data_IF_683568928083
#
_entry.id   IF_683568928083
#
_cell.length_a   1.000
_cell.length_b   1.000
_cell.length_c   1.000
_cell.angle_alpha   90.00
_cell.angle_beta   90.00
_cell.angle_gamma   90.00
#
_symmetry.space_group_name_H-M   'P 1'
#
loop_
_entity.id
_entity.type
_entity.pdbx_description
1 polymer ?
#
# COMPACT_ATOMS: atom_id res chain seq x y z
N UNK A 1 -75.05 44.94 36.22
CA UNK A 1 -73.98 44.72 37.89
C UNK A 1 -73.08 43.72 37.48
N UNK A 2 -72.67 43.31 38.02
CA UNK A 2 -71.58 42.29 38.15
C UNK A 2 -70.70 41.73 37.25
N UNK A 3 -69.65 42.07 36.35
CA UNK A 3 -68.24 41.78 35.92
C UNK A 3 -67.53 40.71 36.18
N UNK A 4 -67.93 39.42 35.47
CA UNK A 4 -66.51 38.34 35.69
C UNK A 4 -65.34 39.04 34.68
N UNK A 5 -64.02 38.67 35.21
CA UNK A 5 -62.94 38.87 35.16
C UNK A 5 -62.50 37.45 34.45
N UNK A 6 -62.34 37.02 33.07
CA UNK A 6 -61.54 35.84 32.78
C UNK A 6 -60.35 36.05 32.87
N UNK A 7 -59.54 35.28 33.82
CA UNK A 7 -57.69 34.86 32.96
C UNK A 7 -57.55 33.66 32.37
N UNK A 8 -57.15 34.27 30.91
CA UNK A 8 -56.14 33.59 30.02
C UNK A 8 -54.28 33.54 30.60
N UNK A 9 -54.24 32.17 30.67
CA UNK A 9 -53.50 31.34 30.67
C UNK A 9 -52.47 31.16 29.58
N UNK A 10 -51.12 31.91 29.46
CA UNK A 10 -50.42 31.90 28.67
C UNK A 10 -49.82 31.11 28.85
N UNK A 11 -49.60 29.59 28.00
CA UNK A 11 -48.16 28.71 27.58
C UNK A 11 -47.68 29.13 26.72
N UNK A 12 -46.30 29.37 27.40
CA UNK A 12 -45.03 29.46 26.82
C UNK A 12 -44.44 27.93 26.66
N UNK A 13 -44.73 27.75 24.38
CA UNK A 13 -43.56 26.83 24.61
C UNK A 13 -41.73 27.38 24.22
N UNK A 14 -41.30 26.45 25.29
CA UNK A 14 -39.86 26.33 25.08
C UNK A 14 -39.33 25.34 23.64
N UNK A 15 -39.20 25.89 22.36
CA UNK A 15 -39.00 24.92 21.71
C UNK A 15 -37.06 25.08 22.05
N UNK A 16 -36.62 23.56 22.94
CA UNK A 16 -35.43 23.31 22.95
C UNK A 16 -34.80 22.89 21.65
N UNK A 17 -33.94 23.94 20.79
CA UNK A 17 -33.01 23.66 19.77
C UNK A 17 -32.04 22.51 20.05
N UNK A 18 -31.63 20.82 20.31
CA UNK A 18 -31.35 20.18 20.00
C UNK A 18 -30.14 20.36 18.93
N UNK A 19 -29.07 20.90 19.41
CA UNK A 19 -28.02 21.52 18.19
C UNK A 19 -26.98 19.95 18.19
N UNK A 20 -27.55 18.96 17.11
CA UNK A 20 -26.60 18.06 17.30
C UNK A 20 -25.37 18.07 16.47
N UNK A 21 -24.17 17.98 17.41
CA UNK A 21 -22.72 18.08 17.26
C UNK A 21 -22.31 17.22 16.25
N UNK A 22 -22.25 17.20 14.87
CA UNK A 22 -22.14 15.59 14.13
C UNK A 22 -20.51 15.77 14.61
N UNK A 23 -19.89 15.01 14.96
CA UNK A 23 -18.37 15.02 15.00
C UNK A 23 -18.36 14.42 14.08
N UNK A 24 -17.55 15.25 13.20
CA UNK A 24 -17.11 14.72 11.99
C UNK A 24 -15.45 14.41 12.57
N UNK A 25 -15.02 13.02 12.36
CA UNK A 25 -13.86 12.41 12.82
C UNK A 25 -13.09 12.82 11.43
N UNK A 26 -12.57 14.31 11.73
CA UNK A 26 -11.10 13.84 10.85
C UNK A 26 -10.01 13.22 10.78
N UNK A 27 -9.82 12.19 9.14
CA UNK A 27 -8.70 11.15 9.61
C UNK A 27 -7.34 12.14 9.52
N UNK A 28 -6.96 11.74 10.70
CA UNK A 28 -5.56 12.24 11.27
C UNK A 28 -4.89 12.65 10.16
N UNK A 29 -4.70 13.20 9.41
CA UNK A 29 -3.07 13.70 8.19
C UNK A 29 -2.28 12.97 8.93
N UNK A 30 -1.44 11.74 7.76
CA UNK A 30 -0.49 11.29 7.87
C UNK A 30 0.59 12.02 7.97
N UNK A 31 1.61 12.03 9.00
CA UNK A 31 2.80 12.80 9.06
C UNK A 31 3.80 12.09 9.20
N UNK A 32 4.83 12.68 8.95
CA UNK A 32 6.69 11.86 9.12
C UNK A 32 6.57 12.02 10.45
N UNK A 33 7.37 11.23 11.29
CA UNK A 33 7.76 10.90 12.16
C UNK A 33 8.94 12.25 12.82
N UNK A 34 8.32 13.79 13.68
CA UNK A 34 9.10 14.47 13.88
C UNK A 34 10.80 14.43 14.11
N UNK A 35 11.43 13.13 14.73
CA UNK A 35 12.38 12.28 15.10
C UNK A 35 13.17 11.53 14.05
N UNK A 36 12.54 12.11 12.41
CA UNK A 36 13.27 11.50 11.32
C UNK A 36 14.19 12.40 11.05
N UNK A 37 15.73 11.65 10.48
CA UNK A 37 16.67 12.38 10.84
C UNK A 37 16.68 13.34 9.12
N UNK A 38 16.81 14.96 9.21
CA UNK A 38 17.01 15.18 7.83
C UNK A 38 18.27 14.98 6.79
N UNK A 39 18.11 14.81 5.74
CA UNK A 39 19.35 15.07 5.27
C UNK A 39 20.24 16.01 4.95
N UNK A 40 21.18 15.59 5.49
CA UNK A 40 22.60 16.46 4.87
C UNK A 40 23.43 15.95 3.90
N UNK A 41 23.43 16.92 2.89
CA UNK A 41 24.26 16.99 1.51
C UNK A 41 25.50 17.03 2.26
N UNK A 42 26.12 15.58 0.80
CA UNK A 42 27.91 15.72 0.89
C UNK A 42 28.01 16.28 -0.22
N UNK A 43 29.60 16.36 -0.43
CA UNK A 43 30.19 16.44 -1.45
C UNK A 43 30.57 15.48 -2.28
N UNK A 44 30.98 15.18 -3.92
CA UNK A 44 31.29 14.14 -4.26
C UNK A 44 30.42 13.28 -4.55
N UNK A 45 29.08 13.43 -4.64
CA UNK A 45 28.22 12.62 -5.26
C UNK A 45 27.88 12.76 -7.08
N UNK A 46 27.92 11.70 -7.20
CA UNK A 46 27.53 11.98 -9.14
C UNK A 46 27.68 11.00 -9.90
N UNK A 47 27.20 10.93 -11.04
CA UNK A 47 27.03 9.30 -12.19
C UNK A 47 25.55 8.89 -12.22
N UNK A 48 25.20 7.95 -12.41
CA UNK A 48 24.52 7.07 -12.78
C UNK A 48 23.65 5.73 -12.26
N UNK A 49 22.41 5.36 -11.68
CA UNK A 49 22.18 4.62 -10.97
C UNK A 49 21.04 3.83 -11.82
N UNK A 50 20.98 2.17 -11.67
CA UNK A 50 19.83 1.78 -12.23
C UNK A 50 18.88 1.47 -11.34
N UNK A 51 17.59 1.60 -11.62
CA UNK A 51 16.51 0.69 -10.58
C UNK A 51 15.72 0.34 -11.66
N UNK A 52 15.38 -1.60 -10.88
CA UNK A 52 14.84 -2.07 -12.01
C UNK A 52 13.98 -3.11 -10.91
N UNK A 53 12.55 -2.99 -11.11
CA UNK A 53 12.02 -4.01 -9.84
C UNK A 53 9.97 -3.52 -9.52
N UNK A 54 9.51 -3.27 -8.75
CA UNK A 54 8.30 -2.99 -8.18
C UNK A 54 7.69 -2.19 -8.81
N UNK A 55 6.84 -2.29 -9.69
CA UNK A 55 5.72 -1.28 -10.41
C UNK A 55 5.33 -0.09 -9.29
N UNK A 56 4.93 -1.13 -7.89
CA UNK A 56 4.29 -0.46 -6.77
C UNK A 56 4.93 1.11 -6.18
N UNK A 57 6.46 0.65 -6.51
CA UNK A 57 7.94 1.42 -5.81
C UNK A 57 7.55 2.63 -6.90
N UNK A 58 7.10 2.44 -8.30
CA UNK A 58 7.28 3.11 -9.62
C UNK A 58 7.52 4.60 -9.80
N UNK A 59 6.55 4.89 -8.60
CA UNK A 59 6.04 6.32 -8.23
C UNK A 59 6.99 6.71 -7.04
N UNK A 60 6.83 6.45 -6.16
CA UNK A 60 8.04 6.76 -5.27
C UNK A 60 9.35 6.75 -5.67
N UNK A 61 10.49 6.11 -6.88
CA UNK A 61 11.74 5.45 -7.19
C UNK A 61 11.75 6.91 -8.10
N UNK A 62 10.67 7.46 -8.66
CA UNK A 62 10.32 8.65 -10.04
C UNK A 62 10.87 9.62 -9.00
N UNK A 63 9.78 9.68 -7.78
CA UNK A 63 9.85 11.14 -6.85
C UNK A 63 11.04 11.62 -6.02
N UNK A 64 11.53 9.96 -5.24
CA UNK A 64 12.74 10.45 -4.84
C UNK A 64 13.92 10.98 -5.96
N UNK A 65 14.29 10.03 -6.58
CA UNK A 65 15.08 10.67 -7.76
C UNK A 65 15.13 11.75 -8.36
N UNK A 66 14.15 12.25 -9.26
CA UNK A 66 13.50 13.62 -9.17
C UNK A 66 14.32 14.83 -8.04
N UNK A 67 14.00 14.30 -6.81
CA UNK A 67 14.06 15.47 -5.82
C UNK A 67 15.88 15.30 -5.26
N UNK A 68 15.95 13.91 -5.22
CA UNK A 68 17.98 13.86 -5.32
C UNK A 68 18.56 14.40 -6.33
N UNK A 69 17.67 14.55 -7.06
CA UNK A 69 18.78 15.57 -8.51
C UNK A 69 18.61 16.72 -8.15
N UNK A 70 17.75 16.88 -7.51
CA UNK A 70 17.53 18.70 -7.25
C UNK A 70 18.98 18.90 -5.94
N UNK A 71 19.58 17.87 -5.40
CA UNK A 71 20.28 18.28 -4.47
C UNK A 71 21.88 17.84 -5.05
N UNK A 72 21.99 17.02 -6.19
CA UNK A 72 22.87 16.50 -6.89
C UNK A 72 22.52 16.77 -8.70
N UNK A 73 22.60 17.97 -9.18
CA UNK A 73 22.05 17.91 -10.75
C UNK A 73 23.32 16.97 -11.58
N UNK A 74 23.99 16.31 -11.26
CA UNK A 74 25.08 15.46 -12.18
C UNK A 74 25.14 13.66 -11.49
N UNK A 75 23.42 14.25 -10.85
CA UNK A 75 23.31 12.59 -10.86
C UNK A 75 22.08 11.99 -11.66
N UNK A 76 21.85 11.09 -11.99
CA UNK A 76 20.87 10.13 -12.91
C UNK A 76 20.65 9.06 -12.01
N UNK A 77 19.06 8.57 -12.61
CA UNK A 77 18.61 7.59 -12.17
C UNK A 77 17.73 7.27 -13.19
N UNK A 78 17.92 5.99 -13.56
CA UNK A 78 17.30 5.57 -14.63
C UNK A 78 15.78 4.79 -13.73
N UNK A 79 14.74 4.67 -14.31
CA UNK A 79 13.93 3.82 -13.11
C UNK A 79 13.02 2.57 -14.07
N UNK A 80 12.63 1.56 -13.97
CA UNK A 80 12.17 0.81 -14.95
C UNK A 80 11.21 -0.14 -13.66
N UNK A 81 9.78 0.14 -13.60
CA UNK A 81 8.68 -0.68 -12.84
C UNK A 81 8.32 -1.73 -13.32
N UNK A 82 8.73 -2.67 -13.78
CA UNK A 82 7.95 -3.95 -14.43
C UNK A 82 8.14 -5.21 -13.37
N UNK A 83 8.08 -4.87 -12.55
CA UNK A 83 7.32 -5.90 -10.58
C UNK A 83 8.74 -6.52 -10.16
N UNK A 84 8.22 -6.73 -8.94
CA UNK A 84 9.43 -7.23 -7.76
C UNK A 84 10.03 -8.56 -8.25
N UNK A 85 9.53 -9.49 -9.72
CA UNK A 85 10.86 -9.96 -10.00
C UNK A 85 11.55 -9.90 -10.91
N UNK A 86 11.87 -8.57 -11.45
CA UNK A 86 12.57 -8.29 -12.27
C UNK A 86 14.06 -7.84 -11.54
N UNK A 87 13.52 -7.61 -9.94
CA UNK A 87 14.62 -6.79 -9.16
C UNK A 87 15.95 -8.03 -8.81
N UNK A 88 16.00 -9.27 -8.58
CA UNK A 88 16.77 -10.01 -8.58
C UNK A 88 17.79 -10.99 -9.74
N UNK A 89 17.43 -11.10 -10.86
CA UNK A 89 18.06 -11.52 -11.60
C UNK A 89 19.06 -9.76 -12.47
N UNK A 90 17.99 -8.32 -12.36
CA UNK A 90 18.99 -7.10 -12.54
C UNK A 90 20.36 -7.15 -11.56
N UNK A 91 19.57 -7.27 -10.00
CA UNK A 91 21.10 -7.65 -9.52
C UNK A 91 22.27 -8.02 -9.81
N UNK A 92 21.65 -9.30 -9.68
CA UNK A 92 22.61 -10.51 -10.09
C UNK A 92 23.56 -10.59 -11.87
N UNK A 93 22.77 -9.58 -11.81
CA UNK A 93 23.68 -9.48 -13.36
C UNK A 93 24.18 -8.00 -13.17
N UNK A 94 23.88 -7.21 -12.15
CA UNK A 94 24.99 -6.08 -11.87
C UNK A 94 24.38 -5.11 -13.18
N UNK A 95 23.14 -4.63 -14.11
CA UNK A 95 22.48 -4.15 -14.75
C UNK A 95 21.64 -3.13 -13.68
N UNK A 96 21.13 -3.34 -12.82
CA UNK A 96 20.93 -2.80 -11.97
C UNK A 96 21.81 -2.41 -10.03
N UNK A 97 21.65 -1.26 -9.69
CA UNK A 97 22.18 -0.79 -8.37
C UNK A 97 21.00 -1.05 -7.23
N UNK A 98 19.87 -0.18 -7.78
CA UNK A 98 19.12 -0.35 -6.95
C UNK A 98 17.47 -1.39 -7.22
N UNK A 99 17.18 -2.48 -6.07
CA UNK A 99 16.13 -3.54 -6.25
C UNK A 99 14.73 -3.47 -5.50
N UNK A 100 14.10 -2.61 -6.18
CA UNK A 100 12.80 -1.88 -5.10
C UNK A 100 11.98 -3.50 -5.50
N UNK A 101 11.36 -3.60 -4.16
CA UNK A 101 10.54 -4.47 -4.04
C UNK A 101 8.99 -4.63 -3.20
N UNK A 102 8.18 -4.69 -4.00
CA UNK A 102 6.71 -4.87 -3.18
C UNK A 102 6.52 -6.02 -2.04
N UNK A 103 7.54 -6.97 -1.98
CA UNK A 103 7.49 -7.93 -1.22
C UNK A 103 8.96 -8.03 -0.73
N UNK A 104 8.99 -9.35 0.36
CA UNK A 104 10.33 -9.86 0.34
C UNK A 104 11.32 -10.89 -0.87
N UNK A 105 12.53 -10.76 -0.97
CA UNK A 105 12.82 -11.28 -2.06
C UNK A 105 12.74 -13.03 -1.74
N UNK A 106 12.34 -13.93 -2.20
CA UNK A 106 12.08 -15.28 -2.10
C UNK A 106 13.31 -15.97 -1.21
N UNK A 107 13.16 -17.30 -0.85
CA UNK A 107 14.58 -17.80 -0.72
C UNK A 107 15.73 -18.01 -1.87
N UNK A 108 14.91 -18.72 -2.68
CA UNK A 108 15.31 -19.39 -4.17
C UNK A 108 15.92 -17.86 -4.97
N UNK A 109 15.78 -16.53 -4.73
CA UNK A 109 16.30 -15.43 -5.54
C UNK A 109 17.31 -15.44 -4.35
N UNK A 110 16.97 -15.25 -2.90
CA UNK A 110 18.88 -14.71 -2.10
C UNK A 110 19.78 -15.85 -2.24
N UNK A 111 19.12 -17.23 -2.33
CA UNK A 111 19.98 -18.15 -2.59
C UNK A 111 20.97 -17.93 -4.48
N UNK A 112 20.16 -17.45 -5.39
CA UNK A 112 20.60 -17.14 -6.29
C UNK A 112 21.68 -16.29 -6.55
N UNK A 113 21.54 -14.98 -5.39
CA UNK A 113 22.34 -13.85 -5.39
C UNK A 113 23.49 -14.03 -4.58
N UNK A 114 23.66 -15.11 -3.97
CA UNK A 114 24.63 -15.51 -2.62
C UNK A 114 25.10 -16.27 -3.61
N UNK A 115 24.97 -17.44 -4.01
CA UNK A 115 25.91 -18.48 -5.37
C UNK A 115 26.75 -17.01 -6.38
N UNK A 116 26.21 -15.98 -6.39
CA UNK A 116 27.14 -15.05 -7.53
C UNK A 116 28.26 -13.85 -6.87
N UNK A 117 27.42 -13.56 -5.22
CA UNK A 117 28.46 -12.85 -4.74
C UNK A 117 29.32 -13.20 -3.63
N UNK A 118 28.45 -14.35 -3.21
CA UNK A 118 28.94 -14.83 -1.79
C UNK A 118 28.57 -14.54 -0.52
N UNK A 119 27.97 -13.60 -0.85
CA UNK A 119 26.98 -12.75 0.47
C UNK A 119 25.56 -12.66 0.06
N UNK A 120 24.37 -12.32 1.15
CA UNK A 120 23.12 -11.86 0.41
C UNK A 120 22.83 -10.49 0.79
N UNK A 121 22.11 -10.33 -0.25
CA UNK A 121 21.03 -9.03 -0.93
C UNK A 121 21.18 -8.44 0.49
N UNK A 122 21.49 -6.95 0.85
CA UNK A 122 20.95 -6.54 1.97
C UNK A 122 19.49 -5.36 1.44
N UNK A 123 18.92 -6.05 2.62
CA UNK A 123 17.36 -5.72 2.65
C UNK A 123 17.25 -4.05 2.97
N UNK A 124 16.55 -2.97 2.55
CA UNK A 124 16.32 -1.43 3.30
C UNK A 124 14.96 -1.51 3.60
N UNK A 125 13.91 -1.32 4.13
CA UNK A 125 12.67 -0.93 4.13
C UNK A 125 12.96 0.42 4.33
N UNK A 126 11.85 0.83 3.18
CA UNK A 126 12.08 2.52 2.67
C UNK A 126 10.69 3.29 2.88
N UNK A 127 9.38 2.16 3.20
CA UNK A 127 7.92 2.58 3.48
C UNK A 127 7.02 1.74 3.92
N UNK A 128 5.95 1.77 4.33
CA UNK A 128 5.02 0.85 4.67
C UNK A 128 3.72 1.22 3.70
N UNK A 129 2.87 -0.03 3.21
CA UNK A 129 1.76 -0.34 2.71
C UNK A 129 0.84 -0.71 2.98
N UNK A 130 -0.25 -0.21 2.75
CA UNK A 130 -1.52 -1.30 3.47
C UNK A 130 -1.80 -1.62 1.59
N UNK A 131 -1.75 -2.71 1.51
CA UNK A 131 -2.47 -3.15 -0.01
C UNK A 131 -3.78 -3.34 0.11
N UNK A 132 -4.66 -2.57 -0.10
CA UNK A 132 -6.06 -2.39 -0.05
C UNK A 132 -6.69 -3.47 -1.33
N UNK A 133 -7.86 -3.66 -0.94
CA UNK A 133 -8.87 -3.89 -1.41
C UNK A 133 -9.59 -3.20 -2.15
N UNK A 134 -9.67 -2.61 -3.31
CA UNK A 134 -10.73 -1.53 -3.93
C UNK A 134 -11.70 -2.17 -4.37
N UNK A 135 -12.43 -1.35 -4.27
CA UNK A 135 -14.20 -1.18 -5.15
C UNK A 135 -14.39 0.14 -5.73
N UNK A 136 -15.50 0.11 -6.87
CA UNK A 136 -15.84 0.96 -7.37
C UNK A 136 -16.00 2.00 -6.05
N UNK A 137 -16.22 3.71 -6.25
CA UNK A 137 -16.72 4.84 -5.09
C UNK A 137 -18.08 4.31 -4.57
N UNK A 138 -19.06 4.05 -5.96
CA UNK A 138 -20.36 4.29 -5.69
C UNK A 138 -20.88 2.58 -5.12
N UNK A 139 -20.01 1.74 -4.94
CA UNK A 139 -20.05 0.20 -4.79
C UNK A 139 -20.51 0.30 -2.49
N UNK A 140 -21.74 -0.01 -2.54
CA UNK A 140 -22.19 -0.04 -1.23
C UNK A 140 -21.23 -0.78 -0.07
N UNK A 141 -20.77 -1.87 -0.43
CA UNK A 141 -19.50 -2.72 0.53
C UNK A 141 -19.06 -1.68 1.47
N UNK A 142 -18.70 -2.33 2.51
CA UNK A 142 -17.96 -1.47 3.75
C UNK A 142 -16.41 -2.27 4.12
N UNK A 143 -16.56 -4.01 3.94
CA UNK A 143 -15.37 -4.54 4.22
C UNK A 143 -15.82 -6.01 4.02
N UNK A 144 -14.92 -6.41 4.18
CA UNK A 144 -14.85 -7.99 3.61
C UNK A 144 -13.89 -8.45 4.56
N UNK A 145 -14.12 -10.27 5.32
CA UNK A 145 -13.03 -11.17 5.72
C UNK A 145 -11.93 -11.48 4.70
N UNK A 146 -10.83 -12.02 5.26
CA UNK A 146 -9.86 -12.45 4.05
C UNK A 146 -10.06 -13.87 3.76
N UNK A 147 -11.24 -14.73 3.83
CA UNK A 147 -12.07 -16.04 3.77
C UNK A 147 -13.10 -15.79 2.68
N UNK A 148 -13.16 -14.40 2.83
CA UNK A 148 -14.41 -13.87 1.93
C UNK A 148 -13.38 -13.36 0.27
N UNK A 149 -12.65 -12.71 0.97
CA UNK A 149 -11.67 -12.19 -0.06
C UNK A 149 -10.95 -13.48 -0.97
N UNK A 150 -11.17 -14.62 -0.01
CA UNK A 150 -10.30 -15.85 -1.05
C UNK A 150 -11.24 -16.30 -1.50
N UNK A 151 -12.64 -16.83 -1.73
CA UNK A 151 -13.61 -17.24 -2.16
C UNK A 151 -14.45 -16.53 -3.25
N UNK A 152 -13.65 -14.89 -3.31
CA UNK A 152 -14.00 -14.12 -4.41
C UNK A 152 -13.04 -14.38 -5.71
N UNK A 153 -11.65 -14.65 -4.86
CA UNK A 153 -10.62 -14.46 -5.67
C UNK A 153 -9.90 -15.96 -6.07
N UNK A 154 -10.05 -16.62 -5.35
CA UNK A 154 -9.32 -17.62 -5.52
C UNK A 154 -10.02 -19.14 -6.03
N UNK A 155 -9.43 -20.56 -6.67
CA UNK A 155 -10.15 -21.09 -7.31
C UNK A 155 -10.35 -22.41 -6.46
N UNK A 156 -8.59 -22.16 -5.22
CA UNK A 156 -8.66 -22.86 -4.64
C UNK A 156 -9.02 -23.19 -2.59
N UNK A 157 -9.90 -22.34 -2.64
CA UNK A 157 -10.68 -21.90 -1.33
C UNK A 157 -9.57 -22.21 0.04
N UNK A 158 -8.48 -21.89 -0.21
CA UNK A 158 -7.67 -22.13 1.02
C UNK A 158 -7.96 -21.05 2.27
N UNK A 159 -8.75 -20.13 2.18
CA UNK A 159 -9.26 -19.19 3.32
C UNK A 159 -10.22 -19.91 4.49
N UNK A 160 -11.04 -21.36 3.58
CA UNK A 160 -11.74 -22.39 4.47
C UNK A 160 -13.19 -21.95 4.19
N UNK A 161 -13.49 -20.70 3.17
CA UNK A 161 -15.27 -20.76 2.74
C UNK A 161 -15.02 -22.07 1.57
N UNK A 162 -15.70 -23.05 1.08
CA UNK A 162 -15.55 -23.47 0.03
C UNK A 162 -16.33 -23.23 -0.84
N UNK A 163 -17.40 -22.32 -1.02
CA UNK A 163 -19.06 -21.88 -2.09
C UNK A 163 -17.36 -20.91 -2.75
N UNK A 164 -17.93 -21.08 -3.93
CA UNK A 164 -17.15 -20.33 -5.00
C UNK A 164 -18.16 -18.80 -5.37
N UNK A 165 -17.70 -17.77 -4.70
CA UNK A 165 -18.00 -16.47 -4.54
C UNK A 165 -18.13 -15.76 -5.64
N UNK A 166 -19.08 -15.66 -6.96
CA UNK A 166 -18.91 -15.03 -7.69
C UNK A 166 -20.27 -13.59 -8.50
N UNK A 167 -20.99 -13.58 -7.43
CA UNK A 167 -21.93 -12.09 -7.20
C UNK A 167 -21.74 -11.55 -6.09
N UNK A 168 -22.25 -10.65 -5.79
CA UNK A 168 -22.06 -9.07 -5.03
C UNK A 168 -23.12 -9.98 -3.38
N UNK A 169 -24.24 -10.23 -4.08
CA UNK A 169 -25.02 -11.31 -2.88
C UNK A 169 -24.77 -11.89 -2.20
N UNK A 170 -23.76 -12.89 -2.42
CA UNK A 170 -23.10 -13.67 -1.19
C UNK A 170 -22.36 -13.20 -0.29
N UNK A 171 -22.18 -11.76 -0.72
CA UNK A 171 -21.29 -11.00 0.34
C UNK A 171 -21.70 -10.27 1.28
N UNK A 172 -23.93 -10.22 1.43
CA UNK A 172 -24.61 -9.47 2.01
C UNK A 172 -25.18 -8.57 0.94
N UNK A 173 -24.95 -8.35 -0.18
CA UNK A 173 -25.06 -6.60 -1.05
C UNK A 173 -26.81 -7.53 -1.09
N UNK A 174 -27.80 -6.28 -1.44
CA UNK A 174 -29.01 -6.66 -1.67
C UNK A 174 -29.92 -5.81 -3.18
N UNK A 175 -30.66 -6.08 -3.39
CA UNK A 175 -31.89 -5.41 -4.62
C UNK A 175 -30.65 -5.54 -5.83
N UNK A 176 -30.60 -4.61 -6.53
CA UNK A 176 -29.58 -4.43 -8.09
C UNK A 176 -28.34 -5.39 -7.71
N UNK A 177 -27.31 -5.25 -6.25
CA UNK A 177 -26.74 -5.80 -6.00
C UNK A 177 -26.67 -7.50 -6.25
N UNK A 178 -27.55 -8.06 -5.56
CA UNK A 178 -27.93 -9.52 -5.42
C UNK A 178 -27.50 -10.35 -6.43
N UNK A 179 -27.41 -10.10 -7.95
CA UNK A 179 -27.03 -10.83 -8.62
C UNK A 179 -26.32 -10.25 -9.42
N UNK A 180 -25.86 -9.02 -9.21
CA UNK A 180 -24.37 -8.41 -10.08
C UNK A 180 -22.95 -9.68 -10.24
N UNK A 181 -22.53 -9.89 -10.99
CA UNK A 181 -21.50 -10.50 -10.97
C UNK A 181 -19.98 -9.66 -10.46
N UNK A 182 -19.18 -10.54 -9.76
CA UNK A 182 -17.74 -9.61 -9.37
C UNK A 182 -16.99 -9.58 -10.92
N UNK A 183 -16.35 -8.61 -11.39
CA UNK A 183 -15.33 -7.93 -11.88
C UNK A 183 -14.02 -7.89 -11.45
N UNK A 184 -13.57 -8.98 -11.51
CA UNK A 184 -11.70 -9.58 -10.80
C UNK A 184 -10.99 -8.48 -11.28
N UNK A 185 -9.93 -7.80 -10.60
CA UNK A 185 -8.89 -7.16 -10.92
C UNK A 185 -7.78 -7.38 -10.35
N UNK A 186 -6.83 -8.21 -10.61
CA UNK A 186 -5.71 -8.51 -10.19
C UNK A 186 -4.36 -7.82 -10.73
N UNK A 187 -2.95 -8.03 -10.49
CA UNK A 187 -1.71 -8.03 -10.88
C UNK A 187 -0.93 -9.51 -11.55
N UNK A 188 -0.35 -9.27 -12.97
CA UNK A 188 0.20 -10.72 -13.32
C UNK A 188 1.42 -11.18 -12.43
N UNK A 189 2.00 -12.45 -13.12
CA UNK A 189 2.90 -12.83 -11.92
C UNK A 189 4.21 -12.32 -11.43
N UNK A 190 4.63 -12.13 -12.40
CA UNK A 190 6.52 -10.78 -12.13
C UNK A 190 5.34 -9.65 -10.95
N UNK A 191 4.88 -9.73 -10.43
CA UNK A 191 4.43 -8.01 -9.64
C UNK A 191 4.76 -9.10 -8.14
N UNK A 192 5.17 -8.06 -7.35
CA UNK A 192 5.61 -8.57 -6.06
C UNK A 192 3.81 -8.54 -5.15
N UNK A 193 3.24 -7.66 -5.68
CA UNK A 193 1.89 -7.21 -5.14
C UNK A 193 1.04 -8.35 -5.25
N UNK A 194 1.16 -9.31 -6.56
CA UNK A 194 0.35 -10.59 -7.00
C UNK A 194 0.86 -11.64 -5.60
N UNK A 195 2.43 -12.21 -5.91
CA UNK A 195 2.70 -12.89 -5.19
C UNK A 195 2.48 -12.46 -3.84
N UNK A 196 2.32 -11.19 -3.14
CA UNK A 196 2.08 -10.86 -1.46
C UNK A 196 0.27 -11.24 -1.24
N UNK A 197 -0.40 -10.51 -2.17
CA UNK A 197 -1.86 -10.98 -1.92
C UNK A 197 -2.53 -12.65 -2.22
N UNK A 198 -1.76 -13.46 -3.00
CA UNK A 198 -1.61 -14.78 -3.18
C UNK A 198 -1.22 -15.47 -2.05
N UNK A 199 0.08 -14.86 -1.26
CA UNK A 199 0.16 -15.50 -0.12
C UNK A 199 -0.69 -15.07 1.32
N UNK A 200 -0.85 -13.83 1.32
CA UNK A 200 -2.02 -13.24 2.38
C UNK A 200 -3.39 -13.41 2.55
N UNK A 201 -3.82 -12.49 1.44
CA UNK A 201 -5.47 -13.24 0.93
C UNK A 201 -5.78 -14.28 0.18
N UNK A 202 -5.06 -15.10 0.24
CA UNK A 202 -5.69 -16.04 -0.80
C UNK A 202 -4.75 -17.69 -0.14
N UNK A 203 -4.19 -17.44 1.12
CA UNK A 203 -3.97 -18.09 2.14
C UNK A 203 -2.66 -19.71 0.84
N UNK A 204 -2.02 -18.92 -0.13
CA UNK A 204 -1.40 -19.59 -1.04
C UNK A 204 -2.50 -20.30 -2.10
N UNK A 205 -3.49 -19.91 -2.01
CA UNK A 205 -4.44 -20.60 -2.98
C UNK A 205 -4.08 -20.31 -4.71
N UNK A 206 -5.00 -20.89 -5.69
CA UNK A 206 -4.63 -20.22 -6.87
C UNK A 206 -5.91 -19.22 -7.69
N UNK A 207 -5.19 -18.10 -8.17
CA UNK A 207 -6.48 -17.34 -8.52
C UNK A 207 -7.52 -17.69 -9.30
N UNK A 208 -8.37 -17.15 -9.40
CA UNK A 208 -9.71 -17.39 -10.77
C UNK A 208 -9.06 -17.27 -11.77
N UNK A 209 -9.38 -18.13 -12.84
CA UNK A 209 -8.99 -17.59 -14.58
C UNK A 209 -9.23 -16.25 -14.91
N UNK A 210 -10.72 -15.88 -14.10
CA UNK A 210 -11.65 -15.06 -14.27
C UNK A 210 -10.76 -13.79 -14.19
N UNK A 211 -9.69 -13.47 -13.27
CA UNK A 211 -9.00 -12.26 -12.91
C UNK A 211 -8.11 -11.45 -13.99
N UNK A 212 -8.85 -10.39 -14.71
CA UNK A 212 -8.33 -9.55 -15.31
C UNK A 212 -7.11 -9.17 -15.00
N UNK A 213 -5.84 -9.78 -14.66
CA UNK A 213 -4.14 -9.82 -15.10
C UNK A 213 -4.19 -8.16 -15.53
N UNK A 214 -3.60 -7.02 -14.74
CA UNK A 214 -2.92 -5.82 -15.15
C UNK A 214 -1.96 -5.69 -14.86
N UNK A 215 -0.89 -5.07 -16.20
CA UNK A 215 0.52 -4.60 -16.03
C UNK A 215 1.17 -3.85 -14.90
N UNK A 216 0.25 -2.86 -14.21
CA UNK A 216 0.66 -2.04 -13.43
C UNK A 216 -0.72 -1.52 -12.02
N UNK A 217 0.10 -0.91 -11.05
CA UNK A 217 -1.36 -0.52 -9.90
C UNK A 217 -2.36 0.59 -10.24
N UNK A 218 -1.69 1.69 -11.26
CA UNK A 218 -2.43 1.95 -11.24
C UNK A 218 -3.68 1.96 -12.42
N UNK A 219 -3.31 0.75 -13.31
CA UNK A 219 -4.29 -0.37 -14.35
C UNK A 219 -5.23 -0.87 -13.54
N UNK A 220 -5.04 -1.78 -12.25
CA UNK A 220 -5.82 -2.24 -11.77
C UNK A 220 -7.20 -1.19 -10.97
N UNK A 221 -6.45 0.26 -10.48
CA UNK A 221 -7.33 1.31 -10.05
C UNK A 221 -8.09 1.84 -11.04
N UNK A 222 -7.45 1.87 -12.67
CA UNK A 222 -8.63 2.16 -13.56
C UNK A 222 -9.60 2.01 -13.73
N UNK A 223 -9.17 0.40 -14.16
CA UNK A 223 -10.80 -0.97 -14.38
C UNK A 223 -11.37 -0.64 -12.70
N UNK A 224 -11.42 -0.93 -12.11
CA UNK A 224 -12.07 -0.29 -10.84
C UNK A 224 -13.08 0.64 -11.02
N UNK A 225 -12.38 1.91 -11.41
CA UNK A 225 -12.80 3.20 -11.71
C UNK A 225 -13.72 3.19 -12.73
N UNK A 226 -13.67 2.42 -13.83
CA UNK A 226 -14.47 2.31 -15.18
C UNK A 226 -15.70 1.20 -14.84
N UNK A 227 -15.56 0.11 -14.05
CA UNK A 227 -16.21 -0.78 -13.60
C UNK A 227 -17.07 -0.93 -12.22
N UNK A 228 -18.53 -0.23 -12.10
CA UNK A 228 -19.20 -0.74 -11.27
C UNK A 228 -18.83 -2.02 -10.11
N UNK A 229 -18.87 -2.61 -10.95
CA UNK A 229 -18.82 -4.23 -10.29
C UNK A 229 -17.19 -4.88 -10.17
N UNK A 230 -16.41 -3.89 -10.45
CA UNK A 230 -15.07 -3.93 -10.26
C UNK A 230 -14.55 -4.38 -8.59
N UNK A 231 -13.95 -5.08 -8.64
CA UNK A 231 -12.79 -5.31 -6.89
C UNK A 231 -11.92 -5.77 -7.71
N UNK A 232 -10.52 -5.77 -6.74
CA UNK A 232 -9.36 -5.81 -7.36
C UNK A 232 -8.31 -5.19 -5.52
N UNK A 233 -7.31 -5.50 -5.86
CA UNK A 233 -5.95 -4.96 -5.05
C UNK A 233 -4.97 -4.14 -5.82
N UNK A 234 -4.58 -3.53 -4.85
CA UNK A 234 -3.41 -2.47 -5.39
C UNK A 234 -2.64 -1.74 -3.67
N UNK A 235 -1.51 -1.17 -3.93
CA UNK A 235 -0.83 -0.74 -2.97
C UNK A 235 -1.43 0.74 -2.54
N UNK A 236 -2.01 1.24 -1.46
CA UNK A 236 -2.92 2.15 -0.79
C UNK A 236 -2.30 3.64 -1.65
N UNK A 237 -0.77 3.89 -2.15
CA UNK A 237 -0.68 5.08 -2.66
C UNK A 237 -1.25 5.66 -4.14
N UNK A 238 -1.99 4.25 -5.04
CA UNK A 238 -2.66 3.89 -5.63
C UNK A 238 -3.91 4.62 -5.78
N UNK A 239 -4.99 4.89 -4.44
CA UNK A 239 -5.79 5.14 -4.64
C UNK A 239 -6.38 6.78 -5.15
N UNK A 240 -7.47 6.58 -6.07
CA UNK A 240 -8.15 7.51 -6.81
C UNK A 240 -9.02 8.21 -6.31
N UNK A 241 -9.91 8.74 -6.62
CA UNK A 241 -11.35 9.39 -6.28
C UNK A 241 -12.66 8.94 -6.70
N UNK A 242 -12.22 8.19 -7.91
CA UNK A 242 -12.72 7.06 -8.35
C UNK A 242 -13.10 5.14 -7.73
N UNK A 243 -12.33 5.41 -6.63
CA UNK A 243 -12.36 4.10 -6.06
C UNK A 243 -12.13 4.24 -4.32
N UNK A 244 -12.71 3.53 -3.88
CA UNK A 244 -12.52 3.05 -2.16
C UNK A 244 -12.00 2.04 -1.76
N UNK A 245 -11.27 2.22 -0.78
CA UNK A 245 -10.75 1.09 -0.32
C UNK A 245 -11.72 0.15 1.08
N UNK A 246 -11.60 -1.00 1.04
CA UNK A 246 -12.77 -1.53 1.72
C UNK A 246 -11.79 -2.15 3.22
N UNK A 247 -12.74 -1.83 4.40
CA UNK A 247 -12.08 -2.22 5.32
C UNK A 247 -12.05 -4.10 5.61
N UNK A 248 -10.76 -4.30 6.16
CA UNK A 248 -10.87 -6.14 6.21
C UNK A 248 -10.20 -6.23 7.17
N UNK A 249 -11.32 -7.77 7.64
CA UNK A 249 -11.00 -8.48 9.02
C UNK A 249 -9.98 -9.76 8.61
N UNK A 250 -9.42 -10.49 9.17
CA UNK A 250 -8.51 -11.86 9.18
C UNK A 250 -9.97 -13.24 8.78
N UNK A 251 -10.82 -12.75 9.75
CA UNK A 251 -12.03 -13.83 9.37
C UNK A 251 -13.19 -12.95 9.49
N UNK A 252 -14.16 -13.98 9.16
CA UNK A 252 -15.55 -13.82 9.12
C UNK A 252 -16.14 -13.48 10.56
N UNK A 253 -16.87 -12.40 10.78
CA UNK A 253 -17.08 -12.11 12.60
C UNK A 253 -16.41 -11.39 13.38
N UNK A 254 -14.78 -11.25 12.68
CA UNK A 254 -13.58 -10.20 13.55
C UNK A 254 -13.86 -9.12 13.11
N UNK A 255 -13.56 -8.20 13.46
CA UNK A 255 -13.60 -6.62 13.35
C UNK A 255 -12.38 -6.53 12.44
N UNK A 256 -13.22 -5.67 11.78
CA UNK A 256 -12.69 -5.46 10.28
C UNK A 256 -11.95 -3.74 10.30
N UNK A 257 -10.71 -3.67 9.65
CA UNK A 257 -10.08 -2.51 10.10
C UNK A 257 -9.78 -1.45 8.65
N UNK A 258 -9.80 -0.10 8.56
CA UNK A 258 -9.58 0.25 7.65
C UNK A 258 -8.11 0.41 7.17
N UNK A 259 -7.39 0.70 6.30
CA UNK A 259 -6.32 0.87 5.70
C UNK A 259 -5.57 1.85 5.90
N UNK A 260 -5.84 2.29 7.36
CA UNK A 260 -5.10 3.79 7.64
C UNK A 260 -3.16 3.39 8.63
N UNK A 261 -2.81 4.32 8.94
CA UNK A 261 -1.66 4.28 9.10
C UNK A 261 -1.52 3.57 10.87
N UNK A 262 -2.31 4.14 11.24
CA UNK A 262 -2.55 3.27 12.86
C UNK A 262 -2.62 1.76 13.26
N UNK A 263 -3.70 1.48 11.85
CA UNK A 263 -3.80 0.23 11.83
C UNK A 263 -3.00 -0.62 11.28
N UNK A 264 -2.05 -0.21 10.17
CA UNK A 264 -0.80 -0.50 9.75
C UNK A 264 0.58 -0.83 10.70
N UNK A 265 0.09 0.29 11.48
CA UNK A 265 1.92 -0.04 12.46
C UNK A 265 1.10 -0.51 13.35
N UNK A 266 0.02 -1.10 14.26
CA UNK A 266 -0.47 -1.51 15.37
C UNK A 266 -0.56 -2.84 14.56
N UNK A 267 -0.35 -3.43 13.18
CA UNK A 267 -0.55 -4.55 12.73
C UNK A 267 -1.88 -5.25 12.65
N UNK A 268 -2.95 -4.18 12.83
CA UNK A 268 -4.67 -4.90 13.08
C UNK A 268 -5.21 -4.90 11.50
N UNK A 269 -4.92 -3.88 10.65
CA UNK A 269 -4.95 -4.18 9.46
C UNK A 269 -4.30 -5.11 8.74
N UNK A 270 -4.83 -6.60 8.20
CA UNK A 270 -4.71 -7.92 7.98
C UNK A 270 -3.25 -7.73 6.39
N UNK A 271 -3.34 -6.48 5.60
CA UNK A 271 -2.46 -6.75 4.20
C UNK A 271 -1.49 -5.62 4.72
N UNK A 272 -1.13 -5.22 5.20
CA UNK A 272 -0.18 -4.16 5.76
C UNK A 272 1.29 -5.39 5.25
N UNK A 273 2.17 -3.91 5.17
CA UNK A 273 3.53 -4.71 4.41
C UNK A 273 4.15 -3.56 4.35
N UNK A 274 5.98 -4.30 4.18
CA UNK A 274 7.00 -3.25 4.28
C UNK A 274 7.41 -3.46 2.40
N UNK A 275 7.54 -1.98 2.00
CA UNK A 275 8.45 -1.71 0.54
C UNK A 275 10.10 -1.88 1.07
N UNK A 276 10.62 -2.43 0.24
CA UNK A 276 11.87 -2.48 0.31
C UNK A 276 12.52 -2.07 -1.08
N UNK A 277 13.67 -2.06 -0.71
CA UNK A 277 15.16 -1.92 -1.97
C UNK A 277 16.25 -1.81 -1.53
N UNK A 278 16.46 -3.45 -2.21
CA UNK A 278 17.63 -4.18 -2.21
C UNK A 278 19.02 -3.40 -3.26
N UNK A 279 19.67 -3.92 -2.16
CA UNK A 279 21.37 -3.57 -2.70
C UNK A 279 22.14 -4.67 -2.48
N UNK A 280 22.91 -5.02 -3.68
CA UNK A 280 24.70 -5.38 -3.43
C UNK A 280 25.21 -4.63 -2.28
N UNK A 281 25.55 -5.42 -0.68
CA UNK A 281 26.19 -4.58 -0.37
C UNK A 281 27.36 -5.79 0.21
N UNK A 282 28.77 -5.47 -0.27
CA UNK A 282 29.33 -6.55 0.51
C UNK A 282 29.81 -6.51 2.49
N UNK A 283 29.95 -7.27 2.84
CA UNK A 283 30.34 -7.24 3.89
C UNK A 283 31.70 -6.85 4.68
N UNK A 284 31.47 -5.71 5.48
CA UNK A 284 32.55 -4.82 6.03
C UNK A 284 32.93 -4.06 4.92
N UNK A 285 32.49 -3.68 3.66
CA UNK A 285 32.89 -2.60 3.08
C UNK A 285 31.31 -1.57 2.46
N UNK A 286 31.95 -0.47 2.28
CA UNK A 286 30.73 0.32 2.24
C UNK A 286 30.10 0.50 1.32
N UNK A 287 28.92 1.24 0.70
CA UNK A 287 28.08 1.06 -0.57
C UNK A 287 28.74 1.95 -1.12
N UNK A 288 28.76 2.01 -2.53
CA UNK A 288 29.26 3.06 -3.62
C UNK A 288 28.68 4.45 -3.08
N UNK A 289 29.30 5.67 -2.99
CA UNK A 289 29.19 6.90 -2.03
C UNK A 289 27.61 7.48 -2.73
N UNK A 290 26.93 7.22 -4.45
CA UNK A 290 26.22 7.45 -5.19
C UNK A 290 24.63 6.36 -4.40
N UNK A 291 24.85 5.48 -4.50
CA UNK A 291 23.66 4.22 -3.64
C UNK A 291 24.10 4.97 -2.41
N UNK A 292 24.62 4.97 -1.50
CA UNK A 292 24.79 5.00 -0.23
C UNK A 292 23.79 6.48 0.27
N UNK A 293 24.03 7.29 -0.38
CA UNK A 293 23.51 8.71 -0.24
C UNK A 293 22.16 8.89 -0.44
N UNK A 294 21.68 8.22 -1.97
CA UNK A 294 20.49 8.07 -2.41
C UNK A 294 19.52 7.32 -1.12
N UNK A 295 19.87 6.38 -0.54
CA UNK A 295 19.33 5.73 0.31
C UNK A 295 19.18 6.16 1.65
N UNK A 296 20.15 6.64 1.78
CA UNK A 296 20.39 8.06 2.92
C UNK A 296 18.76 8.94 2.88
N UNK A 297 19.44 9.60 1.35
CA UNK A 297 18.03 10.52 1.38
C UNK A 297 16.58 9.94 1.08
N UNK A 298 15.92 8.65 0.84
CA UNK A 298 14.97 7.73 0.77
C UNK A 298 14.69 7.64 2.34
N UNK A 299 15.54 7.83 3.24
CA UNK A 299 15.42 6.96 4.64
C UNK A 299 15.51 8.41 5.71
N UNK A 300 15.39 9.73 4.85
CA UNK A 300 15.55 11.26 5.52
C UNK A 300 14.06 11.57 5.69
N UNK A 301 14.34 12.75 6.31
CA UNK A 301 12.82 13.46 6.58
C UNK A 301 12.10 13.29 5.28
N UNK A 302 12.86 14.44 4.33
CA UNK A 302 12.39 15.02 2.52
C UNK A 302 12.02 13.37 2.40
N UNK A 303 12.91 12.31 2.20
CA UNK A 303 12.66 11.08 1.34
C UNK A 303 11.03 10.59 2.06
N UNK A 304 10.48 10.64 3.45
CA UNK A 304 9.75 10.39 3.89
C UNK A 304 8.50 11.23 4.00
N UNK A 305 8.54 12.43 3.61
CA UNK A 305 7.59 13.57 3.28
C UNK A 305 7.15 12.85 1.39
N UNK A 306 8.42 12.57 0.47
CA UNK A 306 7.64 12.15 -0.36
C UNK A 306 6.32 10.86 -0.41
N UNK A 307 6.94 9.77 0.75
CA UNK A 307 6.28 8.61 0.84
C UNK A 307 4.53 9.25 1.39
N UNK A 308 4.65 10.05 2.37
CA UNK A 308 3.00 10.51 2.39
C UNK A 308 2.50 11.38 1.25
N UNK A 309 3.30 12.39 0.14
CA UNK A 309 2.97 12.87 -0.86
C UNK A 309 1.88 12.19 -1.75
N UNK A 310 3.09 10.61 -1.77
CA UNK A 310 2.48 9.75 -3.03
C UNK A 310 1.55 8.36 -2.56
N UNK A 311 0.92 9.03 -0.54
CA UNK A 311 -0.09 8.33 -0.57
C UNK A 311 -0.07 7.14 0.21
N UNK A 312 1.27 6.28 -0.15
CA UNK A 312 2.06 5.69 1.05
C UNK A 312 2.19 6.45 2.51
N UNK A 313 2.65 5.50 3.53
CA UNK A 313 2.69 5.46 4.88
C UNK A 313 4.21 5.32 5.20
N UNK A 314 4.96 6.76 5.91
CA UNK A 314 5.92 6.71 6.38
C UNK A 314 6.94 5.79 7.24
N UNK A 315 7.71 5.54 7.36
CA UNK A 315 8.62 4.47 8.56
C UNK A 315 8.51 5.49 9.92
N UNK A 316 8.47 4.60 10.61
CA UNK A 316 8.69 5.48 12.18
C UNK A 316 10.38 5.38 12.55
N UNK A 317 10.93 6.65 12.96
CA UNK A 317 12.00 6.94 13.02
C UNK A 317 12.68 6.16 13.21
N UNK A 318 12.61 5.13 14.82
CA UNK A 318 13.24 4.43 15.22
C UNK A 318 13.65 2.95 13.78
N UNK A 319 12.52 2.91 13.02
CA UNK A 319 12.88 2.05 12.33
C UNK A 319 13.25 2.32 10.72
N UNK A 320 13.78 3.81 10.60
CA UNK A 320 14.77 4.20 9.70
C UNK A 320 15.95 4.71 10.25
N UNK A 321 16.47 4.33 11.92
CA UNK A 321 17.67 4.30 12.03
C UNK A 321 18.13 3.03 12.49
N UNK A 322 17.45 2.19 12.07
CA UNK A 322 18.12 0.54 12.23
C UNK A 322 18.31 0.19 10.44
N UNK A 323 17.42 0.88 9.79
CA UNK A 323 17.86 1.04 7.91
C UNK A 323 18.54 1.90 7.46
N UNK A 324 19.24 2.73 8.53
CA UNK A 324 20.39 3.86 7.80
C UNK A 324 21.61 2.42 8.14
N UNK A 325 21.28 2.23 9.56
CA UNK A 325 22.23 1.20 10.20
C UNK A 325 22.99 0.32 9.30
N UNK A 326 22.25 -0.12 8.14
CA UNK A 326 22.56 -1.58 7.67
C UNK A 326 23.44 -0.75 6.62
N UNK A 327 23.63 0.80 6.19
CA UNK A 327 24.26 1.01 5.24
C UNK A 327 25.84 1.64 5.55
N UNK A 328 25.88 0.85 6.50
CA UNK A 328 27.68 1.30 6.98
C UNK A 328 28.22 0.21 7.29
#
# INVERSE_FOLDING_TARGET
MTTRFGKTLKWALVAGCAVAVTATSALAEVKVDPQTPMYKKVSGVSGNLNSIGSDTLNNLMTFWSESFRKEYPNVRIQVEGKGSSTAPPALIAGTSQLGPMSRAMKNEEIDAFTKKYGYKPTQIGVALDSLAVFVHKDNPIKGLSLQEVDAIFSKTHKGGISEDYTTWGQVGLTGSWAKTPFSLYGRNSASGTYGYFKKHALFKGDYKDTVKEQPGSASVVLGITEDKSGIGYSGIGYKTSGVKAIDLSKKKGDPAYTPNYDNVLSGKYPLSRTLYIYVAKEPNKPLPPLTKEFLKFVLSKAGQEIVVKDGFLPLPAKVIEKELAKLN
#
